data_IF_381896321936
#
_entry.id   IF_381896321936
#
_cell.length_a   1.000
_cell.length_b   1.000
_cell.length_c   1.000
_cell.angle_alpha   90.00
_cell.angle_beta   90.00
_cell.angle_gamma   90.00
#
_symmetry.space_group_name_H-M   'P 1'
#
loop_
_entity.id
_entity.type
_entity.pdbx_description
1 polymer ?
#
# COMPACT_ATOMS: atom_id res chain seq x y z
N UNK A 1 36.84 -11.65 20.83
CA UNK A 1 36.48 -10.34 21.10
C UNK A 1 35.27 -9.56 20.17
N UNK A 2 34.06 -9.01 21.04
CA UNK A 2 33.39 -7.82 20.45
C UNK A 2 34.39 -7.10 20.70
N UNK A 3 34.33 -5.74 20.13
CA UNK A 3 34.53 -4.39 20.70
C UNK A 3 32.56 -4.01 21.39
N UNK A 4 33.22 -3.75 23.26
CA UNK A 4 32.65 -2.77 23.70
C UNK A 4 32.44 -1.30 23.21
N UNK A 5 31.72 -0.79 22.22
CA UNK A 5 31.47 0.96 22.13
C UNK A 5 29.94 1.38 22.68
N UNK A 6 30.42 1.92 23.86
CA UNK A 6 29.07 2.38 24.40
C UNK A 6 28.35 3.81 23.18
N UNK A 7 27.45 3.78 22.67
CA UNK A 7 27.28 4.73 21.82
C UNK A 7 26.11 5.56 22.97
N UNK A 8 26.73 6.79 22.97
CA UNK A 8 25.77 8.16 23.41
C UNK A 8 25.05 8.75 22.47
N UNK A 9 23.63 8.10 22.01
CA UNK A 9 22.63 9.20 21.19
C UNK A 9 22.61 10.63 22.00
N UNK A 10 23.53 11.55 21.45
CA UNK A 10 23.08 12.92 21.61
C UNK A 10 22.45 13.45 20.05
N UNK A 11 21.12 13.19 20.12
CA UNK A 11 20.16 13.77 18.86
C UNK A 11 19.85 15.18 18.76
N UNK A 12 20.80 15.35 17.52
CA UNK A 12 21.08 17.03 17.22
C UNK A 12 19.46 16.81 16.46
N UNK A 13 18.25 17.49 16.48
CA UNK A 13 16.95 18.06 15.97
C UNK A 13 17.27 18.76 15.21
N UNK A 14 17.86 18.86 13.49
CA UNK A 14 17.87 19.80 12.50
C UNK A 14 16.41 19.37 12.01
N UNK A 15 15.26 20.28 11.78
CA UNK A 15 14.55 20.77 11.13
C UNK A 15 14.64 20.11 9.09
N UNK A 16 15.26 19.07 9.03
CA UNK A 16 14.70 18.60 7.92
C UNK A 16 14.14 17.73 7.37
N UNK A 17 13.03 17.94 6.74
CA UNK A 17 11.67 17.38 5.99
C UNK A 17 12.30 16.00 5.97
N UNK A 18 12.25 14.86 6.91
CA UNK A 18 12.76 13.75 6.87
C UNK A 18 12.16 12.68 5.00
N UNK A 19 12.89 12.83 3.77
CA UNK A 19 12.90 12.34 2.93
C UNK A 19 12.37 10.65 3.38
N UNK A 20 12.72 9.90 4.48
CA UNK A 20 12.91 9.08 4.54
C UNK A 20 11.44 8.17 5.34
N UNK A 21 10.70 8.86 5.03
CA UNK A 21 9.23 8.24 5.64
C UNK A 21 8.75 7.41 4.93
N UNK A 22 8.51 6.51 5.19
CA UNK A 22 7.40 5.06 4.73
C UNK A 22 6.29 5.39 4.87
N UNK A 23 5.15 5.73 3.66
CA UNK A 23 4.11 6.14 3.24
C UNK A 23 3.17 4.51 3.45
N UNK A 24 2.03 4.70 4.15
CA UNK A 24 1.10 3.68 4.10
C UNK A 24 -0.13 4.28 3.86
N UNK A 25 -0.64 4.09 2.55
CA UNK A 25 -1.86 4.08 2.32
C UNK A 25 -3.12 2.25 2.54
N UNK A 26 -3.44 2.84 3.21
CA UNK A 26 -4.19 1.55 3.58
C UNK A 26 -5.32 1.50 2.60
N UNK A 27 -5.92 0.33 1.96
CA UNK A 27 -7.15 0.06 1.13
C UNK A 27 -7.58 -0.68 2.05
N UNK A 28 -9.01 0.35 3.05
CA UNK A 28 -9.75 -1.18 3.62
C UNK A 28 -10.98 -1.19 3.20
N UNK A 29 -11.38 -2.43 2.92
CA UNK A 29 -12.72 -2.83 2.33
C UNK A 29 -13.62 -3.24 4.10
N UNK A 30 -14.38 -2.78 4.05
CA UNK A 30 -15.72 -2.54 5.41
C UNK A 30 -16.65 -3.73 5.10
N UNK A 31 -17.31 -4.81 5.29
CA UNK A 31 -18.48 -5.16 5.22
C UNK A 31 -19.39 -4.60 5.91
N UNK A 32 -20.69 -4.35 4.81
CA UNK A 32 -21.66 -3.40 5.34
C UNK A 32 -22.87 -4.38 5.23
N UNK A 33 -23.31 -4.42 6.51
CA UNK A 33 -24.61 -5.51 6.79
C UNK A 33 -25.60 -5.34 5.69
N UNK A 34 -26.55 -6.06 5.60
CA UNK A 34 -27.78 -5.34 4.65
C UNK A 34 -28.32 -4.37 5.40
N UNK A 35 -29.25 -3.37 4.66
CA UNK A 35 -29.81 -2.45 5.13
C UNK A 35 -28.87 -1.14 5.95
N UNK A 36 -27.96 -0.83 5.64
CA UNK A 36 -26.74 -0.10 5.91
C UNK A 36 -26.20 0.37 5.03
N UNK A 37 -25.52 1.74 5.24
CA UNK A 37 -25.10 2.54 4.53
C UNK A 37 -23.66 3.85 5.25
N UNK A 38 -22.95 3.97 4.69
CA UNK A 38 -21.62 4.83 5.15
C UNK A 38 -21.95 6.23 4.09
N UNK A 39 -21.89 7.22 5.31
CA UNK A 39 -22.13 8.77 4.89
C UNK A 39 -20.84 9.50 5.07
N UNK A 40 -20.42 10.12 3.92
CA UNK A 40 -18.83 10.76 4.65
C UNK A 40 -18.96 12.51 4.31
N UNK A 41 -18.87 12.52 4.96
CA UNK A 41 -19.28 14.65 5.55
C UNK A 41 -18.19 15.14 4.98
N UNK A 42 -18.49 16.22 4.55
CA UNK A 42 -16.90 17.31 4.67
C UNK A 42 -16.45 17.36 6.03
N UNK A 43 -16.75 18.01 6.68
CA UNK A 43 -16.80 18.54 8.21
C UNK A 43 -17.11 17.20 9.33
N UNK A 44 -16.21 17.15 10.31
CA UNK A 44 -16.44 16.24 11.22
C UNK A 44 -17.65 16.57 12.07
N UNK A 45 -17.92 18.01 12.14
CA UNK A 45 -18.65 18.39 13.52
C UNK A 45 -20.34 18.04 12.90
N UNK A 46 -20.50 18.04 11.89
CA UNK A 46 -21.79 17.54 11.16
C UNK A 46 -22.25 16.38 11.19
N UNK A 47 -20.78 15.47 11.08
CA UNK A 47 -20.94 13.81 11.57
C UNK A 47 -21.28 13.54 12.86
N UNK A 48 -20.07 14.47 14.03
CA UNK A 48 -20.79 14.33 15.57
C UNK A 48 -22.25 14.61 15.58
N UNK A 49 -22.77 15.70 15.05
CA UNK A 49 -24.08 16.33 15.57
C UNK A 49 -25.15 14.93 14.89
N UNK A 50 -25.10 14.57 13.76
CA UNK A 50 -25.44 13.22 13.12
C UNK A 50 -25.82 11.94 14.25
N UNK A 51 -24.52 11.67 14.79
CA UNK A 51 -24.15 10.85 15.83
C UNK A 51 -25.08 11.06 16.80
N UNK A 52 -24.50 12.18 17.35
CA UNK A 52 -25.12 12.64 18.61
C UNK A 52 -26.57 12.39 18.83
N UNK A 53 -27.86 13.00 17.50
CA UNK A 53 -28.80 12.56 17.36
C UNK A 53 -29.32 11.30 17.31
N UNK A 54 -28.54 10.16 17.01
CA UNK A 54 -28.75 8.88 17.41
C UNK A 54 -29.78 8.09 16.02
N UNK A 55 -30.99 8.68 16.21
CA UNK A 55 -31.83 8.27 15.43
C UNK A 55 -32.93 9.30 14.54
N UNK A 56 -32.62 8.85 12.96
CA UNK A 56 -33.13 9.84 12.37
C UNK A 56 -34.53 9.63 11.21
N UNK A 57 -35.62 10.06 11.41
CA UNK A 57 -36.67 9.75 10.21
C UNK A 57 -36.69 10.54 8.94
N UNK A 58 -36.20 9.55 8.36
CA UNK A 58 -35.95 9.60 6.84
C UNK A 58 -37.06 9.66 6.15
N UNK A 59 -37.94 10.49 5.45
CA UNK A 59 -39.05 10.83 4.18
C UNK A 59 -38.55 9.91 3.00
N UNK A 60 -38.77 8.54 2.64
CA UNK A 60 -38.58 8.03 1.40
C UNK A 60 -39.65 8.44 0.20
N UNK A 61 -39.17 9.28 -0.68
CA UNK A 61 -39.96 9.32 -1.72
C UNK A 61 -39.50 8.46 -3.06
N UNK A 62 -40.74 7.27 -2.81
CA UNK A 62 -40.96 6.36 -4.02
C UNK A 62 -41.17 7.09 -5.58
N UNK A 63 -40.32 6.53 -6.34
CA UNK A 63 -40.43 6.82 -7.93
C UNK A 63 -42.05 7.00 -8.20
N UNK A 64 -42.36 7.59 -9.55
CA UNK A 64 -43.01 8.11 -9.95
C UNK A 64 -43.96 7.02 -10.82
N UNK A 65 -43.84 6.16 -10.72
CA UNK A 65 -44.68 4.46 -11.15
C UNK A 65 -45.34 4.14 -9.87
N UNK A 66 -45.90 3.87 -8.77
CA UNK A 66 -46.85 3.83 -7.86
C UNK A 66 -47.90 4.90 -7.23
N UNK A 67 -48.91 5.34 -8.41
CA UNK A 67 -49.89 6.03 -8.53
C UNK A 67 -50.32 6.49 -6.43
N UNK A 68 -49.64 5.74 -5.66
CA UNK A 68 -50.22 5.95 -4.30
C UNK A 68 -49.29 6.15 -3.03
N UNK A 69 -49.17 7.82 -2.97
CA UNK A 69 -48.67 8.50 -2.26
C UNK A 69 -48.58 7.88 -0.83
N UNK A 70 -48.00 6.92 -0.41
CA UNK A 70 -47.46 6.57 0.84
C UNK A 70 -45.97 6.93 1.22
N UNK A 71 -46.04 8.60 1.98
CA UNK A 71 -44.89 8.73 2.27
C UNK A 71 -44.44 7.55 3.41
N UNK A 72 -43.45 6.79 3.01
CA UNK A 72 -43.06 5.86 3.82
C UNK A 72 -41.67 5.99 4.58
N UNK A 73 -41.72 6.39 5.91
CA UNK A 73 -40.90 6.99 7.22
C UNK A 73 -40.14 5.53 7.23
N UNK A 74 -38.85 6.14 7.35
CA UNK A 74 -37.59 4.99 7.84
C UNK A 74 -37.03 5.44 8.66
N UNK A 75 -37.13 4.39 9.78
CA UNK A 75 -36.37 5.07 11.26
C UNK A 75 -35.13 4.68 11.27
N UNK A 76 -33.75 5.47 10.56
CA UNK A 76 -32.23 5.08 10.63
C UNK A 76 -32.02 5.26 11.88
N UNK A 77 -31.06 4.31 12.25
CA UNK A 77 -30.09 4.35 13.41
C UNK A 77 -28.42 5.24 12.68
N UNK A 78 -28.09 6.24 13.25
CA UNK A 78 -26.80 6.83 13.11
C UNK A 78 -25.84 6.59 14.33
N UNK A 79 -24.64 5.90 13.81
CA UNK A 79 -23.64 5.15 14.90
C UNK A 79 -22.38 5.72 14.14
N UNK A 80 -21.20 6.03 14.84
CA UNK A 80 -20.08 5.90 15.14
C UNK A 80 -19.22 5.18 13.97
N UNK A 81 -18.64 4.86 13.08
CA UNK A 81 -17.58 4.28 12.20
C UNK A 81 -16.37 3.93 13.09
N UNK A 82 -16.12 2.65 13.35
CA UNK A 82 -14.88 2.22 14.08
C UNK A 82 -14.43 1.28 13.06
N UNK A 83 -13.31 1.32 12.39
CA UNK A 83 -12.06 0.68 11.49
C UNK A 83 -10.80 0.02 12.13
N UNK A 84 -10.76 -0.89 12.13
CA UNK A 84 -9.05 -1.53 12.52
C UNK A 84 -7.99 -0.60 11.66
N UNK A 85 -7.12 0.23 12.08
CA UNK A 85 -6.14 0.76 11.07
C UNK A 85 -4.43 0.28 11.67
N UNK A 86 -4.05 0.29 10.60
CA UNK A 86 -2.91 -0.14 11.17
C UNK A 86 -2.00 0.96 11.63
N UNK A 87 -1.43 0.96 12.91
CA UNK A 87 -0.82 1.67 14.31
C UNK A 87 0.36 1.60 14.35
N UNK A 88 1.14 0.26 14.23
CA UNK A 88 2.50 0.59 13.83
C UNK A 88 2.89 -0.55 13.25
N UNK A 89 4.41 -0.83 11.65
CA UNK A 89 4.60 -1.81 10.83
C UNK A 89 6.10 -1.62 11.08
N UNK A 90 5.93 -3.23 11.48
CA UNK A 90 7.65 -3.47 11.42
C UNK A 90 8.16 -4.75 10.52
N UNK A 91 8.95 -4.12 9.60
CA UNK A 91 9.58 -4.90 8.85
C UNK A 91 10.62 -5.40 8.81
N UNK A 92 11.39 -7.11 8.68
CA UNK A 92 12.53 -7.67 8.57
C UNK A 92 13.26 -7.18 7.69
N UNK A 93 14.32 -6.76 7.70
CA UNK A 93 15.09 -7.03 6.28
C UNK A 93 16.29 -8.05 6.51
N UNK A 94 16.44 -8.64 4.97
CA UNK A 94 17.68 -9.80 5.18
C UNK A 94 18.20 -9.71 3.82
N UNK A 95 19.56 -9.30 4.12
CA UNK A 95 20.40 -9.60 2.84
C UNK A 95 20.93 -10.99 2.21
N UNK A 96 20.43 -11.16 1.27
CA UNK A 96 20.73 -12.04 0.55
C UNK A 96 22.70 -12.67 0.49
N UNK A 97 22.86 -13.79 0.46
CA UNK A 97 24.41 -13.64 0.93
C UNK A 97 24.74 -14.62 -0.91
N UNK A 98 23.84 -14.64 -1.64
CA UNK A 98 23.57 -15.34 -2.75
C UNK A 98 22.87 -14.54 -3.99
N UNK A 99 22.58 -13.74 -3.62
CA UNK A 99 21.63 -12.32 -5.04
C UNK A 99 22.27 -11.20 -4.59
N UNK A 100 22.37 -11.01 -5.97
CA UNK A 100 22.42 -9.39 -5.81
C UNK A 100 21.64 -8.86 -6.72
N UNK A 101 21.82 -7.55 -6.77
CA UNK A 101 20.66 -6.41 -7.79
C UNK A 101 21.63 -5.71 -8.76
N UNK A 102 21.21 -6.14 -10.33
CA UNK A 102 22.03 -5.47 -11.31
C UNK A 102 21.08 -4.40 -11.44
N UNK A 103 21.63 -3.33 -11.89
CA UNK A 103 20.90 -2.01 -11.93
C UNK A 103 21.76 -0.92 -13.04
N UNK A 104 21.11 -0.10 -14.08
CA UNK A 104 22.23 1.00 -14.68
C UNK A 104 21.79 -0.20 -16.35
N UNK A 105 20.94 -0.83 -16.39
CA UNK A 105 20.61 -1.76 -17.60
C UNK A 105 20.81 -0.47 -18.81
N UNK A 106 21.29 -1.37 -19.85
CA UNK A 106 21.47 -0.70 -21.34
C UNK A 106 20.32 -1.12 -21.85
N UNK A 107 19.75 -0.14 -22.49
CA UNK A 107 18.35 -0.33 -23.70
C UNK A 107 19.05 -0.65 -24.76
N UNK A 108 18.75 -1.79 -24.82
CA UNK A 108 19.41 -2.31 -25.77
C UNK A 108 18.64 -3.17 -27.22
N UNK A 109 17.48 -2.59 -27.16
CA UNK A 109 16.52 -3.03 -28.42
C UNK A 109 16.67 -4.48 -28.60
N UNK A 110 16.81 -5.22 -27.21
CA UNK A 110 16.74 -6.72 -27.66
C UNK A 110 15.60 -7.29 -26.23
N UNK A 111 15.04 -8.17 -26.98
CA UNK A 111 13.90 -8.76 -25.79
C UNK A 111 14.77 -8.93 -24.52
N UNK A 112 13.60 -8.92 -23.42
CA UNK A 112 14.21 -8.98 -22.09
C UNK A 112 15.15 -10.32 -21.45
N UNK A 113 14.22 -11.30 -22.25
CA UNK A 113 15.14 -13.01 -22.45
C UNK A 113 16.84 -12.99 -22.89
N UNK A 114 17.30 -11.85 -23.79
CA UNK A 114 18.05 -11.88 -24.34
C UNK A 114 18.60 -11.24 -24.12
N UNK A 115 18.54 -9.90 -22.86
CA UNK A 115 19.22 -9.87 -22.09
C UNK A 115 19.68 -10.53 -20.53
N UNK A 116 19.20 -11.56 -20.18
CA UNK A 116 19.33 -11.85 -19.27
C UNK A 116 20.42 -13.20 -19.33
N UNK A 117 19.76 -14.28 -20.65
CA UNK A 117 20.35 -14.69 -20.83
C UNK A 117 21.97 -14.33 -20.99
N UNK A 118 22.53 -12.82 -21.27
CA UNK A 118 23.65 -12.09 -21.77
C UNK A 118 24.06 -11.99 -20.17
N UNK A 119 23.39 -11.78 -19.30
CA UNK A 119 23.65 -11.51 -18.23
C UNK A 119 24.42 -12.33 -17.17
N UNK A 120 23.33 -13.91 -17.55
CA UNK A 120 23.84 -14.91 -16.75
C UNK A 120 24.95 -15.31 -17.58
N UNK A 121 25.21 -15.73 -18.84
CA UNK A 121 26.66 -15.92 -19.35
C UNK A 121 27.44 -15.17 -18.54
N UNK A 122 27.20 -13.97 -18.43
CA UNK A 122 28.50 -12.59 -17.93
C UNK A 122 28.94 -13.00 -16.60
N UNK A 123 27.82 -13.28 -15.80
CA UNK A 123 28.18 -13.65 -14.39
C UNK A 123 28.51 -14.95 -13.66
N UNK A 124 27.97 -16.20 -14.85
CA UNK A 124 28.83 -17.47 -14.76
C UNK A 124 30.00 -17.75 -14.91
N UNK A 125 30.64 -16.91 -15.08
CA UNK A 125 32.42 -17.25 -15.15
C UNK A 125 33.16 -16.16 -14.07
N UNK A 126 33.64 -17.06 -13.40
CA UNK A 126 34.80 -17.45 -12.49
C UNK A 126 35.47 -16.09 -12.88
N UNK A 127 35.99 -15.60 -14.18
CA UNK A 127 36.94 -14.56 -14.34
C UNK A 127 36.66 -13.38 -13.96
N UNK A 128 35.06 -13.20 -14.27
CA UNK A 128 34.46 -11.99 -13.80
C UNK A 128 33.89 -11.65 -12.15
N UNK A 129 34.63 -12.87 -11.42
CA UNK A 129 33.86 -12.91 -9.78
C UNK A 129 32.89 -13.69 -9.89
N UNK A 130 32.27 -13.40 -10.35
CA UNK A 130 31.05 -14.83 -10.56
C UNK A 130 31.14 -16.06 -10.26
N UNK A 131 30.03 -17.07 -10.76
CA UNK A 131 30.02 -18.34 -10.54
C UNK A 131 28.42 -18.87 -10.75
N UNK A 132 28.35 -20.49 -11.20
CA UNK A 132 26.89 -20.67 -11.26
C UNK A 132 25.65 -20.15 -10.98
N UNK A 133 24.97 -19.58 -11.63
CA UNK A 133 23.76 -18.96 -11.47
C UNK A 133 22.53 -19.79 -11.35
N UNK A 134 22.14 -20.08 -10.51
CA UNK A 134 20.56 -20.84 -10.02
C UNK A 134 19.71 -20.35 -11.07
N UNK A 135 18.84 -19.01 -10.63
CA UNK A 135 18.02 -18.14 -11.04
C UNK A 135 18.56 -16.59 -11.77
N UNK A 136 17.40 -16.14 -11.92
CA UNK A 136 17.50 -15.04 -12.96
C UNK A 136 16.01 -13.80 -12.78
N UNK A 137 15.82 -13.17 -12.01
CA UNK A 137 14.44 -12.57 -12.34
C UNK A 137 14.76 -11.33 -12.71
N UNK A 138 13.35 -10.65 -13.66
CA UNK A 138 13.93 -9.14 -14.08
C UNK A 138 12.53 -8.44 -13.47
N UNK A 139 12.67 -6.75 -13.01
CA UNK A 139 11.78 -6.26 -11.63
C UNK A 139 11.55 -5.29 -13.05
N UNK A 140 10.20 -5.67 -13.32
CA UNK A 140 9.66 -5.06 -14.40
C UNK A 140 9.40 -3.55 -14.09
N UNK A 141 8.99 -3.00 -13.12
CA UNK A 141 9.08 -1.83 -12.47
C UNK A 141 9.83 -0.54 -12.40
N UNK A 142 11.16 -1.64 -12.10
CA UNK A 142 12.48 -0.69 -11.77
C UNK A 142 13.41 -0.65 -12.93
N UNK A 143 13.16 -1.77 -14.05
CA UNK A 143 14.18 -2.08 -14.99
C UNK A 143 15.79 -2.47 -14.08
N UNK A 144 15.50 -3.41 -13.09
CA UNK A 144 16.74 -4.27 -12.65
C UNK A 144 16.70 -5.98 -12.64
N UNK A 145 17.26 -6.09 -12.69
CA UNK A 145 17.75 -7.65 -12.48
C UNK A 145 18.78 -7.98 -11.17
N UNK A 146 17.49 -9.47 -10.89
CA UNK A 146 18.34 -10.09 -9.32
C UNK A 146 18.62 -11.14 -10.32
N UNK A 147 20.44 -11.87 -10.04
CA UNK A 147 20.26 -12.40 -10.22
C UNK A 147 20.75 -13.65 -8.88
N UNK A 148 20.61 -14.86 -8.59
CA UNK A 148 21.14 -15.88 -7.68
C UNK A 148 22.13 -16.74 -7.80
N UNK A 149 22.93 -17.02 -7.18
CA UNK A 149 24.30 -17.97 -7.39
C UNK A 149 23.72 -19.00 -6.63
N UNK A 150 24.38 -20.21 -7.65
CA UNK A 150 23.81 -21.73 -6.80
C UNK A 150 24.54 -21.78 -5.38
N UNK A 151 26.27 -20.86 -5.43
CA UNK A 151 26.57 -21.00 -4.51
C UNK A 151 26.97 -19.82 -3.52
N UNK A 152 26.76 -19.69 -2.15
CA UNK A 152 27.39 -19.00 -0.89
C UNK A 152 28.35 -18.56 -1.44
N UNK A 153 28.88 -17.24 -1.54
CA UNK A 153 29.93 -16.33 -1.12
C UNK A 153 30.54 -15.26 -2.73
N UNK A 154 29.55 -15.79 -3.63
CA UNK A 154 30.15 -15.23 -5.10
C UNK A 154 29.23 -14.11 -4.60
N UNK A 155 27.88 -13.35 -4.25
CA UNK A 155 27.58 -12.16 -4.36
C UNK A 155 28.57 -11.48 -3.74
N UNK A 156 29.02 -11.32 -2.33
CA UNK A 156 29.83 -10.46 -1.57
C UNK A 156 31.06 -9.75 -2.40
N UNK A 157 31.89 -10.66 -3.14
CA UNK A 157 32.77 -9.36 -4.02
C UNK A 157 32.33 -8.95 -4.97
N UNK A 158 31.36 -9.52 -5.44
CA UNK A 158 30.64 -8.85 -7.01
C UNK A 158 30.26 -7.30 -5.77
N UNK A 159 29.20 -7.48 -5.25
CA UNK A 159 28.72 -6.19 -3.90
C UNK A 159 29.65 -5.43 -3.98
N UNK A 160 30.55 -5.74 -3.32
CA UNK A 160 32.25 -5.16 -2.75
C UNK A 160 32.79 -4.33 -4.08
N UNK A 161 32.75 -4.63 -5.39
CA UNK A 161 33.19 -4.41 -6.15
C UNK A 161 32.24 -2.90 -6.76
N UNK A 162 31.08 -3.43 -6.79
CA UNK A 162 29.98 -2.10 -6.54
C UNK A 162 29.53 -2.00 -8.60
N UNK A 163 30.67 -1.95 -8.67
CA UNK A 163 30.60 -1.55 -10.35
C UNK A 163 31.34 -2.16 -11.28
N UNK A 164 30.93 -3.22 -12.75
CA UNK A 164 31.21 -4.35 -13.31
C UNK A 164 31.51 -3.50 -15.13
N UNK A 165 32.26 -3.92 -15.48
CA UNK A 165 32.39 -3.39 -17.20
C UNK A 165 31.84 -5.16 -18.09
N UNK A 166 30.34 -4.63 -18.50
CA UNK A 166 29.68 -5.99 -19.30
C UNK A 166 29.68 -6.28 -20.74
N UNK A 167 30.32 -6.85 -21.24
CA UNK A 167 30.53 -7.61 -22.53
C UNK A 167 29.17 -7.59 -23.23
N UNK A 168 27.89 -6.85 -23.51
CA UNK A 168 26.24 -7.42 -24.20
C UNK A 168 26.65 -6.78 -25.55
N UNK A 169 26.17 -7.97 -26.10
CA UNK A 169 26.09 -7.97 -27.82
C UNK A 169 27.42 -7.51 -28.38
N UNK A 170 27.78 -6.70 -28.91
CA UNK A 170 28.56 -5.99 -29.59
C UNK A 170 29.57 -4.60 -28.35
N UNK A 171 28.55 -4.02 -27.58
CA UNK A 171 29.01 -2.98 -26.36
C UNK A 171 29.62 -3.28 -25.26
N UNK A 172 30.18 -2.39 -24.82
CA UNK A 172 31.06 -2.48 -23.12
C UNK A 172 30.00 -1.45 -22.54
N UNK A 173 29.31 -2.07 -21.60
CA UNK A 173 28.12 -1.35 -20.76
C UNK A 173 28.81 -1.75 -18.81
N UNK A 174 29.05 -0.19 -18.25
CA UNK A 174 29.04 -0.36 -16.90
C UNK A 174 27.66 -0.92 -15.99
N UNK A 175 27.87 -1.78 -15.60
CA UNK A 175 26.49 -2.28 -14.27
C UNK A 175 26.79 -1.59 -13.02
N UNK A 176 25.87 -1.47 -12.66
CA UNK A 176 26.32 -1.32 -11.03
C UNK A 176 25.29 -2.11 -10.74
N UNK A 177 26.15 -3.42 -9.12
CA UNK A 177 25.88 -3.82 -8.88
C UNK A 177 25.51 -3.42 -7.43
N UNK A 178 24.51 -3.74 -6.40
CA UNK A 178 24.02 -4.05 -5.32
C UNK A 178 23.31 -4.95 -4.58
N UNK A 179 23.49 -4.89 -3.04
CA UNK A 179 23.08 -6.20 -2.39
C UNK A 179 21.50 -6.29 -2.33
N UNK A 180 20.90 -7.46 -2.91
CA UNK A 180 19.95 -7.86 -2.90
C UNK A 180 19.48 -8.29 -1.33
N UNK A 181 18.25 -7.22 -1.15
CA UNK A 181 17.49 -6.90 0.25
C UNK A 181 16.03 -7.36 0.24
N UNK A 182 15.83 -8.88 1.06
CA UNK A 182 14.39 -9.02 1.09
C UNK A 182 13.63 -8.46 2.03
N UNK A 183 12.45 -7.48 2.41
CA UNK A 183 11.55 -7.35 3.22
C UNK A 183 10.46 -8.29 4.11
N UNK A 184 10.52 -8.43 4.72
CA UNK A 184 9.19 -8.91 5.05
C UNK A 184 8.62 -8.34 6.24
N UNK A 185 7.02 -8.73 6.53
CA UNK A 185 6.64 -7.69 7.19
C UNK A 185 6.42 -8.81 8.65
N UNK A 186 7.29 -8.20 9.58
CA UNK A 186 7.89 -8.87 10.87
C UNK A 186 6.53 -9.15 12.00
N UNK A 187 5.53 -7.67 11.54
CA UNK A 187 5.22 -7.29 12.95
C UNK A 187 3.73 -6.05 12.48
N UNK A 188 2.45 -6.41 12.47
CA UNK A 188 1.70 -5.34 11.74
C UNK A 188 0.21 -4.99 13.04
N UNK A 189 0.56 -4.02 14.02
CA UNK A 189 -0.60 -4.24 15.08
C UNK A 189 -1.52 -2.83 14.26
N UNK A 190 -2.59 -3.23 14.66
CA UNK A 190 -4.12 -2.44 14.35
C UNK A 190 -4.53 -1.90 15.25
N UNK A 191 -5.19 -0.62 15.23
CA UNK A 191 -6.11 -0.06 16.46
C UNK A 191 -7.15 0.45 15.86
N UNK A 192 -7.99 0.35 16.89
CA UNK A 192 -9.43 0.93 16.83
C UNK A 192 -9.20 2.22 16.59
N UNK A 193 -10.05 2.73 15.35
CA UNK A 193 -9.44 4.33 14.73
C UNK A 193 -11.24 4.76 14.77
N UNK A 194 -12.22 5.83 14.84
CA UNK A 194 -13.04 6.36 14.63
C UNK A 194 -13.30 7.28 13.34
N UNK A 195 -13.54 6.70 12.76
CA UNK A 195 -13.88 8.07 11.39
C UNK A 195 -14.78 8.83 11.76
N UNK A 196 -13.88 10.23 11.57
CA UNK A 196 -14.49 11.42 12.19
C UNK A 196 -15.66 12.10 11.72
N UNK A 197 -15.50 11.77 10.50
CA UNK A 197 -16.20 12.72 9.04
C UNK A 197 -17.54 11.15 8.77
N UNK A 198 -17.08 10.07 8.87
CA UNK A 198 -18.27 9.12 8.35
C UNK A 198 -19.25 8.18 9.35
N UNK A 199 -20.56 8.26 9.11
CA UNK A 199 -21.19 8.10 9.80
C UNK A 199 -21.93 6.77 9.26
N UNK A 200 -22.09 5.87 10.08
CA UNK A 200 -22.73 4.49 9.95
C UNK A 200 -24.08 4.60 9.75
N UNK A 201 -25.32 4.98 8.74
CA UNK A 201 -26.29 4.43 8.97
C UNK A 201 -27.10 2.96 8.91
N UNK A 202 -28.14 2.32 9.95
CA UNK A 202 -28.84 1.46 10.17
C UNK A 202 -29.76 1.28 10.22
N UNK A 203 -30.37 -0.16 9.99
CA UNK A 203 -32.54 -0.02 10.11
C UNK A 203 -32.38 0.37 8.50
N UNK A 204 -32.06 0.46 7.54
CA UNK A 204 -32.54 0.93 6.08
C UNK A 204 -33.34 -0.13 5.51
N UNK A 205 -34.43 0.24 5.08
CA UNK A 205 -35.33 -0.95 4.69
C UNK A 205 -35.09 -1.17 3.13
N UNK A 206 -35.07 -2.28 2.97
CA UNK A 206 -34.33 -3.48 1.63
C UNK A 206 -35.76 -2.94 0.28
N UNK A 207 -36.12 -1.60 0.50
CA UNK A 207 -37.17 -1.76 -0.16
C UNK A 207 -37.15 -0.75 -1.90
N UNK A 208 -35.91 -0.21 -1.96
CA UNK A 208 -35.06 0.90 -2.32
C UNK A 208 -33.63 0.86 -3.29
N UNK A 209 -33.92 0.84 -4.37
CA UNK A 209 -32.43 0.47 -5.45
C UNK A 209 -31.71 1.61 -4.85
N UNK A 210 -30.42 1.28 -4.91
CA UNK A 210 -29.12 2.63 -4.44
C UNK A 210 -29.37 3.86 -4.58
N UNK A 211 -29.21 4.02 -5.90
CA UNK A 211 -29.28 5.85 -6.57
C UNK A 211 -30.54 6.57 -5.69
N UNK A 212 -31.85 6.01 -5.75
CA UNK A 212 -32.90 6.82 -5.08
C UNK A 212 -32.50 6.53 -3.75
N UNK A 213 -32.17 5.60 -3.10
CA UNK A 213 -31.98 5.66 -1.63
C UNK A 213 -30.56 6.74 -1.21
N UNK A 214 -29.72 6.72 -2.22
CA UNK A 214 -28.64 7.66 -2.19
C UNK A 214 -28.93 9.39 -2.04
N UNK A 215 -29.59 9.81 -3.15
CA UNK A 215 -30.12 11.32 -3.11
C UNK A 215 -31.07 11.35 -2.31
N UNK A 216 -31.87 10.27 -1.61
CA UNK A 216 -32.93 10.46 0.10
C UNK A 216 -31.85 10.73 0.93
N UNK A 217 -31.00 10.07 0.87
CA UNK A 217 -30.36 10.12 2.61
C UNK A 217 -29.44 11.72 2.44
N UNK A 218 -29.14 11.44 0.95
CA UNK A 218 -27.75 13.13 0.99
C UNK A 218 -28.68 14.49 1.09
N UNK A 219 -30.34 14.54 0.26
CA UNK A 219 -30.89 15.53 0.48
C UNK A 219 -31.33 15.69 2.32
N UNK A 220 -31.58 14.63 2.59
CA UNK A 220 -32.48 14.60 4.63
C UNK A 220 -30.63 15.01 5.25
N UNK A 221 -29.81 14.58 5.02
CA UNK A 221 -28.28 15.15 6.43
C UNK A 221 -27.83 16.64 5.60
N UNK A 222 -28.27 17.02 4.40
CA UNK A 222 -28.27 18.30 3.42
C UNK A 222 -28.57 19.53 4.23
N UNK A 223 -29.75 19.34 5.42
CA UNK A 223 -30.60 20.40 5.92
C UNK A 223 -30.36 20.27 7.63
N UNK A 224 -30.01 21.63 7.51
CA UNK A 224 -29.19 21.91 9.18
C UNK A 224 -30.30 21.56 10.30
N UNK A 225 -31.50 21.65 10.16
CA UNK A 225 -32.56 21.19 11.01
C UNK A 225 -32.30 19.47 11.30
N UNK A 226 -31.83 18.92 10.71
CA UNK A 226 -31.18 17.52 10.79
C UNK A 226 -29.84 17.29 10.98
N UNK A 227 -29.00 18.35 11.66
CA UNK A 227 -27.64 18.14 12.00
C UNK A 227 -26.86 18.34 10.97
N UNK A 228 -27.14 18.60 9.60
CA UNK A 228 -26.33 19.10 9.00
C UNK A 228 -25.73 20.31 8.71
#
# INVERSE_FOLDING_TARGET
TLPEKKMVFKGLVTNKEDVNKLILAPLIRYPLPGGSALITFEKAEVARRIIAAKEHVVELSYGEELAELERCRARVQAAPLHLLLPSALEMGLRRSSRSILVSDLPSLGIPQEALLDKLELFFSKTKNGGGEVESREFLGDTGQVVLTFAQDGVAEPLITRGRIQALIGKGKYELKISPCVSGDVTNLQLQPCCCPRTVLLLGIPPLLCEEPMRDTLEIHFQKASRGG
#
